data_IF_365728555933
#
_entry.id   IF_365728555933
#
_cell.length_a   1.000
_cell.length_b   1.000
_cell.length_c   1.000
_cell.angle_alpha   90.00
_cell.angle_beta   90.00
_cell.angle_gamma   90.00
#
_symmetry.space_group_name_H-M   'P 1'
#
loop_
_entity.id
_entity.type
_entity.pdbx_description
1 polymer ?
#
# COMPACT_ATOMS: atom_id res chain seq x y z
N UNK A 1 -0.24 -16.07 34.62
CA UNK A 1 0.68 -17.69 33.45
C UNK A 1 -0.53 -18.17 32.08
N UNK A 2 -0.54 -17.51 31.40
CA UNK A 2 -1.81 -17.72 30.23
C UNK A 2 -1.48 -19.19 30.09
N UNK A 3 -1.75 -20.36 30.26
CA UNK A 3 -1.81 -21.37 29.85
C UNK A 3 -2.85 -21.37 28.36
N UNK A 4 -1.54 -21.98 27.41
CA UNK A 4 -2.42 -21.52 26.19
C UNK A 4 -3.83 -22.30 25.63
N UNK A 5 -4.70 -21.75 25.25
CA UNK A 5 -5.92 -22.38 25.20
C UNK A 5 -6.63 -23.69 24.64
N UNK A 6 -5.65 -23.63 23.75
CA UNK A 6 -5.21 -24.97 22.98
C UNK A 6 -4.86 -26.16 23.87
N UNK A 7 -3.86 -25.67 25.17
CA UNK A 7 -3.66 -26.85 25.67
C UNK A 7 -4.74 -27.09 27.25
N UNK A 8 -5.50 -26.06 27.02
CA UNK A 8 -6.31 -26.00 28.09
C UNK A 8 -7.58 -27.35 27.72
N UNK A 9 -7.82 -27.24 26.45
CA UNK A 9 -9.10 -28.03 25.41
C UNK A 9 -8.51 -29.27 25.58
N UNK A 10 -7.09 -30.19 25.79
CA UNK A 10 -7.26 -31.28 26.38
C UNK A 10 -7.53 -31.42 27.85
N UNK A 11 -7.25 -30.87 28.88
CA UNK A 11 -7.86 -31.43 29.85
C UNK A 11 -9.10 -31.26 30.17
N UNK A 12 -10.34 -30.15 30.17
CA UNK A 12 -11.49 -30.40 29.99
C UNK A 12 -12.12 -31.62 29.80
N UNK A 13 -13.27 -31.66 30.94
CA UNK A 13 -14.08 -32.98 30.69
C UNK A 13 -15.28 -32.55 29.87
N UNK A 14 -15.19 -31.83 29.35
CA UNK A 14 -16.33 -31.93 27.90
C UNK A 14 -15.21 -30.51 26.79
N UNK A 15 -15.02 -31.40 25.86
CA UNK A 15 -14.53 -30.60 25.00
C UNK A 15 -15.12 -30.13 24.05
N UNK A 16 -16.16 -30.04 23.73
CA UNK A 16 -17.17 -29.85 22.64
C UNK A 16 -17.84 -28.49 23.02
N UNK A 17 -18.09 -28.36 24.46
CA UNK A 17 -18.31 -27.33 24.89
C UNK A 17 -17.74 -26.37 25.27
N UNK A 18 -15.94 -26.50 25.50
CA UNK A 18 -15.37 -25.82 25.64
C UNK A 18 -15.11 -25.16 24.26
N UNK A 19 -14.91 -25.83 23.24
CA UNK A 19 -14.53 -25.41 21.99
C UNK A 19 -15.71 -24.36 21.02
N UNK A 20 -16.83 -24.41 21.54
CA UNK A 20 -17.54 -23.74 21.33
C UNK A 20 -18.00 -22.53 22.52
N UNK A 21 -17.51 -22.46 23.60
CA UNK A 21 -17.45 -21.44 23.93
C UNK A 21 -16.68 -20.10 23.84
N UNK A 22 -15.49 -20.88 22.80
CA UNK A 22 -14.39 -20.21 22.89
C UNK A 22 -14.01 -20.50 21.40
N UNK A 23 -14.89 -20.26 20.25
CA UNK A 23 -15.12 -20.41 19.13
C UNK A 23 -14.40 -19.26 18.15
N UNK A 24 -14.53 -18.04 18.54
CA UNK A 24 -13.62 -17.32 18.28
C UNK A 24 -12.55 -17.39 18.52
N UNK A 25 -11.94 -16.94 19.42
CA UNK A 25 -10.26 -18.02 20.09
C UNK A 25 -9.52 -18.51 19.45
N UNK A 26 -10.55 -19.50 18.84
CA UNK A 26 -9.81 -20.84 18.43
C UNK A 26 -9.79 -20.13 16.86
N UNK A 27 -10.72 -19.47 16.35
CA UNK A 27 -10.26 -19.64 15.07
C UNK A 27 -9.31 -18.42 14.81
N UNK A 28 -9.54 -17.69 15.43
CA UNK A 28 -7.84 -16.58 15.60
C UNK A 28 -6.64 -17.08 15.69
N UNK A 29 -6.57 -18.56 16.60
CA UNK A 29 -5.28 -18.96 16.75
C UNK A 29 -5.00 -19.95 15.59
N UNK A 30 -6.09 -20.76 14.97
CA UNK A 30 -6.06 -21.21 13.81
C UNK A 30 -5.73 -20.70 12.45
N UNK A 31 -6.09 -19.20 12.81
CA UNK A 31 -5.71 -18.67 10.93
C UNK A 31 -4.05 -17.96 11.50
N UNK A 32 -3.46 -17.59 12.78
CA UNK A 32 -2.26 -17.34 13.01
C UNK A 32 -2.09 -18.17 12.58
N UNK A 33 -1.79 -19.77 13.41
CA UNK A 33 -1.34 -21.08 12.67
C UNK A 33 -0.99 -21.47 11.32
N UNK A 34 -2.27 -21.14 10.23
CA UNK A 34 -1.84 -21.47 8.95
C UNK A 34 -1.24 -20.30 8.23
N UNK A 35 -1.31 -19.03 8.60
CA UNK A 35 -0.06 -17.81 8.47
C UNK A 35 1.29 -18.65 9.13
N UNK A 36 1.44 -18.73 9.98
CA UNK A 36 2.58 -18.87 10.13
C UNK A 36 3.23 -20.30 9.11
N UNK A 37 2.29 -21.74 9.37
CA UNK A 37 2.70 -22.84 8.34
C UNK A 37 3.21 -22.04 6.83
N UNK A 38 1.97 -21.43 6.33
CA UNK A 38 2.13 -20.27 5.03
C UNK A 38 3.67 -19.58 4.50
N UNK A 39 3.95 -19.09 5.68
CA UNK A 39 5.26 -18.82 5.57
C UNK A 39 6.10 -19.26 6.36
N UNK A 40 6.38 -20.64 6.15
CA UNK A 40 7.73 -21.54 6.86
C UNK A 40 7.87 -21.19 8.43
N UNK A 41 7.22 -20.60 8.86
CA UNK A 41 7.53 -19.73 10.28
C UNK A 41 7.35 -20.61 11.15
N UNK A 42 8.15 -21.26 11.92
CA UNK A 42 7.83 -22.52 13.40
C UNK A 42 8.02 -21.73 14.78
N UNK A 43 8.39 -20.63 14.69
CA UNK A 43 8.60 -19.92 15.97
C UNK A 43 8.26 -18.83 15.47
N UNK A 44 7.82 -17.82 16.40
CA UNK A 44 6.99 -16.10 16.39
C UNK A 44 8.69 -15.55 16.25
N UNK A 45 9.16 -14.69 15.45
CA UNK A 45 10.05 -14.00 15.45
C UNK A 45 10.03 -13.37 16.14
N UNK A 46 11.95 -13.05 16.34
CA UNK A 46 12.63 -12.01 17.10
C UNK A 46 11.62 -10.49 17.59
N UNK A 47 11.21 -10.30 18.28
CA UNK A 47 10.59 -8.49 18.24
C UNK A 47 11.41 -7.47 17.37
N UNK A 48 12.89 -8.23 17.85
CA UNK A 48 14.03 -7.02 16.93
C UNK A 48 14.05 -7.21 15.39
N UNK A 49 13.91 -8.53 15.11
CA UNK A 49 14.03 -8.77 14.16
C UNK A 49 12.74 -8.41 13.14
N UNK A 50 11.27 -7.83 13.57
CA UNK A 50 10.00 -7.65 13.20
C UNK A 50 10.44 -6.08 13.11
N UNK A 51 10.65 -5.20 14.24
CA UNK A 51 10.89 -4.59 14.18
C UNK A 51 12.39 -3.37 13.29
N UNK A 52 13.11 -4.43 12.85
CA UNK A 52 14.35 -4.10 11.98
C UNK A 52 13.92 -4.35 10.99
N UNK A 53 12.73 -5.23 9.92
CA UNK A 53 11.83 -5.58 9.24
C UNK A 53 11.09 -4.69 8.50
N UNK A 54 10.32 -4.07 9.98
CA UNK A 54 9.56 -2.71 9.55
C UNK A 54 10.17 -1.51 9.04
N UNK A 55 11.29 -1.40 10.33
CA UNK A 55 11.92 -0.13 9.80
C UNK A 55 12.52 -0.38 8.48
N UNK A 56 12.99 -1.08 8.02
CA UNK A 56 13.19 -1.32 6.21
C UNK A 56 12.37 -1.00 5.52
N UNK A 57 11.26 -1.50 5.47
CA UNK A 57 10.02 -1.81 4.31
C UNK A 57 9.58 -0.41 4.64
N UNK A 58 9.25 0.57 5.92
CA UNK A 58 8.61 1.55 5.75
C UNK A 58 9.72 2.36 5.41
N UNK A 59 11.34 2.45 5.32
CA UNK A 59 12.14 3.50 4.31
C UNK A 59 11.97 3.40 3.04
N UNK A 60 11.82 2.16 2.48
CA UNK A 60 11.77 1.79 0.87
C UNK A 60 10.30 2.40 0.62
N UNK A 61 9.07 2.19 1.44
CA UNK A 61 8.01 3.04 1.24
C UNK A 61 7.97 4.73 0.77
N UNK A 62 8.58 4.83 2.14
CA UNK A 62 8.97 6.89 1.38
C UNK A 62 9.98 7.40 0.68
N UNK A 63 10.88 6.16 0.36
CA UNK A 63 11.68 6.00 -0.81
C UNK A 63 11.06 6.16 -2.24
N UNK A 64 9.78 5.19 -1.97
CA UNK A 64 8.62 5.38 -3.30
C UNK A 64 8.03 6.25 -3.50
N UNK A 65 7.36 6.77 -2.33
CA UNK A 65 6.21 7.61 -2.32
C UNK A 65 6.96 9.08 -2.79
N UNK A 66 8.34 9.22 -2.55
CA UNK A 66 8.85 10.44 -2.80
C UNK A 66 9.58 10.69 -4.63
N UNK A 67 9.86 9.24 -4.71
CA UNK A 67 9.94 9.13 -6.36
C UNK A 67 9.18 9.55 -7.03
N UNK A 68 7.37 8.69 -6.59
CA UNK A 68 6.38 9.03 -6.99
C UNK A 68 5.70 10.27 -7.17
N UNK A 69 5.87 10.75 -5.83
CA UNK A 69 5.38 12.18 -5.59
C UNK A 69 6.40 13.54 -6.70
N UNK A 70 8.05 13.23 -6.54
CA UNK A 70 8.68 14.13 -8.04
C UNK A 70 8.21 13.61 -9.40
N UNK A 71 7.84 12.40 -9.66
CA UNK A 71 7.31 12.27 -10.80
C UNK A 71 5.95 13.12 -11.34
N UNK A 72 5.25 12.96 -10.43
CA UNK A 72 3.83 13.72 -10.48
C UNK A 72 4.00 15.10 -11.17
N UNK A 73 5.29 15.80 -10.28
CA UNK A 73 5.51 17.22 -10.58
C UNK A 73 6.03 17.70 -11.76
N UNK A 74 7.01 16.86 -12.14
CA UNK A 74 7.68 16.37 -13.71
C UNK A 74 6.36 16.31 -14.37
N UNK A 75 5.79 15.37 -14.33
CA UNK A 75 4.95 15.59 -15.52
C UNK A 75 3.65 16.72 -15.64
N UNK A 76 3.21 17.60 -14.62
CA UNK A 76 2.47 18.68 -14.46
C UNK A 76 3.11 19.65 -15.34
N UNK A 77 4.48 19.71 -15.15
CA UNK A 77 5.51 20.91 -15.69
C UNK A 77 5.54 20.45 -16.89
N UNK A 78 6.00 19.46 -17.01
CA UNK A 78 5.61 18.98 -18.83
C UNK A 78 4.56 18.98 -19.78
N UNK A 79 3.50 18.91 -18.83
CA UNK A 79 2.18 19.42 -19.79
C UNK A 79 2.07 20.51 -19.74
N UNK A 80 2.09 21.46 -18.58
CA UNK A 80 2.16 22.76 -18.95
C UNK A 80 3.10 23.42 -20.37
N UNK A 81 4.17 23.04 -19.72
CA UNK A 81 5.08 23.44 -21.15
C UNK A 81 4.59 23.39 -22.44
N UNK A 82 4.06 21.73 -22.26
CA UNK A 82 3.30 21.43 -23.56
C UNK A 82 2.11 22.31 -24.27
N UNK A 83 1.09 22.77 -23.39
CA UNK A 83 0.79 23.74 -23.42
C UNK A 83 1.02 25.25 -23.94
N UNK A 84 2.13 25.40 -23.30
CA UNK A 84 2.33 26.87 -23.41
C UNK A 84 3.12 26.97 -25.20
N UNK A 85 3.34 25.84 -25.91
CA UNK A 85 4.28 25.72 -27.28
C UNK A 85 3.13 25.57 -27.92
N UNK A 86 2.07 24.95 -27.64
CA UNK A 86 0.83 24.92 -28.05
C UNK A 86 -0.32 25.93 -28.55
N UNK A 87 0.23 26.85 -27.49
CA UNK A 87 -0.71 28.33 -27.19
C UNK A 87 0.68 29.32 -27.86
N UNK A 88 1.70 29.13 -27.99
CA UNK A 88 2.42 29.87 -28.89
C UNK A 88 2.27 29.59 -30.38
N UNK A 89 2.42 28.65 -30.83
CA UNK A 89 2.19 28.29 -32.52
C UNK A 89 0.32 28.89 -32.97
N UNK A 90 -0.27 28.66 -32.22
CA UNK A 90 -1.69 28.80 -32.17
C UNK A 90 -1.83 30.80 -32.12
N UNK A 91 -1.09 31.73 -31.07
CA UNK A 91 -0.77 32.88 -31.69
C UNK A 91 -0.29 33.15 -33.11
N UNK A 92 0.89 32.49 -33.71
CA UNK A 92 1.52 33.17 -34.65
C UNK A 92 0.55 33.10 -35.20
N UNK A 93 -0.15 31.83 -35.69
CA UNK A 93 -0.81 31.31 -36.56
C UNK A 93 -1.66 32.92 -36.75
N UNK A 94 -2.45 33.24 -36.23
CA UNK A 94 -3.28 34.27 -35.65
C UNK A 94 -2.98 35.64 -36.02
N UNK A 95 -1.79 35.81 -35.66
CA UNK A 95 -1.05 36.98 -36.09
C UNK A 95 -0.75 36.84 -37.58
N UNK A 96 -0.09 36.35 -38.20
CA UNK A 96 0.29 36.05 -39.80
C UNK A 96 -1.25 36.04 -40.36
N UNK A 97 -2.49 35.72 -40.25
CA UNK A 97 -3.85 35.92 -40.83
C UNK A 97 -3.89 36.93 -40.57
N UNK A 98 -3.49 38.19 -42.15
CA UNK A 98 -3.94 39.23 -42.66
C UNK A 98 -5.44 39.31 -43.10
N UNK A 99 -5.69 40.23 -41.96
CA UNK A 99 -7.66 40.40 -42.70
C UNK A 99 -7.18 41.35 -43.76
N UNK A 100 -7.94 40.32 -45.09
CA UNK A 100 -8.60 40.79 -46.12
C UNK A 100 -9.55 41.81 -45.94
N UNK A 101 -9.29 43.12 -45.61
CA UNK A 101 -10.86 43.63 -45.67
C UNK A 101 -10.49 44.33 -47.34
N UNK A 102 -11.65 43.72 -47.64
CA UNK A 102 -11.80 44.22 -49.29
C UNK A 102 -11.70 45.87 -49.24
N UNK A 103 -11.06 46.23 -50.25
CA UNK A 103 -10.44 47.39 -51.25
C UNK A 103 -12.20 47.55 -51.71
N UNK A 104 -12.60 48.39 -51.37
CA UNK A 104 -14.17 49.29 -52.18
C UNK A 104 -13.81 50.79 -52.30
#
# INVERSE_FOLDING_TARGET
QYKPLAQKLQTVRNPAKFKEQHRAEFAVYEAACAYFKANGLRTLPDLKKLDAEYQTLSSEKNGFYTRYKKAQIELRELRTAQQNVEAFFRKEERSHAVPQQEVK
#
